data_IF_071421710709
#
_entry.id   IF_071421710709
#
_cell.length_a   1.000
_cell.length_b   1.000
_cell.length_c   1.000
_cell.angle_alpha   90.00
_cell.angle_beta   90.00
_cell.angle_gamma   90.00
#
_symmetry.space_group_name_H-M   'P 1'
#
loop_
_entity.id
_entity.type
_entity.pdbx_description
1 polymer ?
#
# COMPACT_ATOMS: atom_id res chain seq x y z
N UNK A 1 -0.31 -1.13 -4.90
CA UNK A 1 -0.06 -1.33 -3.35
C UNK A 1 0.53 -2.19 -2.61
N UNK A 2 0.63 -3.58 -3.43
CA UNK A 2 0.98 -4.61 -3.08
C UNK A 2 2.95 -5.10 -2.79
N UNK A 3 2.77 -4.11 -3.70
CA UNK A 3 5.05 -4.29 -4.33
C UNK A 3 5.48 -3.55 -2.73
N UNK A 4 4.65 -2.88 -2.88
CA UNK A 4 4.99 -1.61 -1.96
C UNK A 4 5.73 -2.28 -0.32
N UNK A 5 4.37 -3.23 0.04
CA UNK A 5 4.18 -3.58 1.28
C UNK A 5 4.92 -5.16 1.56
N UNK A 6 5.05 -5.80 0.07
CA UNK A 6 5.84 -6.70 0.27
C UNK A 6 7.49 -6.94 0.35
N UNK A 7 7.62 -5.39 0.21
CA UNK A 7 9.56 -4.86 -0.18
C UNK A 7 9.55 -4.38 1.44
N UNK A 8 8.62 -3.91 2.20
CA UNK A 8 8.71 -3.12 3.33
C UNK A 8 8.54 -4.08 4.40
N UNK A 9 8.04 -5.41 4.44
CA UNK A 9 7.74 -6.49 4.56
C UNK A 9 9.11 -7.82 4.96
N UNK A 10 9.65 -7.98 3.79
CA UNK A 10 11.05 -8.25 3.26
C UNK A 10 12.27 -7.67 4.15
N UNK A 11 12.31 -6.61 4.18
CA UNK A 11 13.54 -6.20 5.57
C UNK A 11 13.46 -6.51 5.93
N UNK A 12 15.00 -6.29 7.03
CA UNK A 12 14.90 -6.75 7.87
C UNK A 12 14.81 -5.77 9.19
N UNK A 13 13.93 -5.43 9.52
CA UNK A 13 13.09 -4.38 10.10
C UNK A 13 13.11 -4.39 11.16
N UNK A 14 12.96 -6.24 12.35
CA UNK A 14 12.87 -6.26 13.27
C UNK A 14 14.63 -6.17 13.94
N UNK A 15 15.08 -5.85 13.64
CA UNK A 15 16.59 -5.53 14.21
C UNK A 15 16.52 -4.58 13.87
N UNK A 16 16.14 -3.46 13.26
CA UNK A 16 16.25 -1.74 13.39
C UNK A 16 15.98 -0.99 14.32
N UNK A 17 16.27 0.03 15.03
CA UNK A 17 15.29 0.56 15.93
C UNK A 17 14.05 0.79 15.99
N UNK A 18 13.23 1.06 17.17
CA UNK A 18 12.13 1.34 17.08
C UNK A 18 11.21 2.20 16.28
N UNK A 19 11.79 3.14 16.38
CA UNK A 19 11.63 4.22 15.40
C UNK A 19 11.37 3.73 14.07
N UNK A 20 12.15 3.30 13.59
CA UNK A 20 12.35 2.06 11.78
C UNK A 20 11.39 1.23 12.21
N UNK A 21 10.78 0.60 12.90
CA UNK A 21 9.87 -0.70 12.97
C UNK A 21 8.20 0.20 13.01
N UNK A 22 8.18 1.48 13.62
CA UNK A 22 7.23 2.11 13.55
C UNK A 22 7.03 2.64 12.20
N UNK A 23 8.11 2.82 11.76
CA UNK A 23 7.80 3.56 9.93
C UNK A 23 7.01 2.42 9.06
N UNK A 24 7.79 1.40 9.21
CA UNK A 24 7.26 -0.36 8.20
C UNK A 24 5.92 0.13 8.59
N UNK A 25 5.73 -0.35 10.31
CA UNK A 25 4.18 -0.81 10.36
C UNK A 25 3.15 0.58 9.56
N UNK A 26 3.23 1.40 9.71
CA UNK A 26 2.60 2.47 8.83
C UNK A 26 2.28 2.61 7.70
N UNK A 27 3.73 1.57 6.46
CA UNK A 27 3.92 1.83 5.47
C UNK A 27 2.91 0.11 5.34
N UNK A 28 2.83 -0.93 5.98
CA UNK A 28 2.38 -2.05 5.96
C UNK A 28 0.61 -1.96 6.35
N UNK A 29 0.23 -0.62 7.03
CA UNK A 29 -1.38 -0.46 7.42
C UNK A 29 -1.59 0.53 6.04
N UNK A 30 -0.72 1.40 5.65
CA UNK A 30 -1.40 2.09 4.28
C UNK A 30 -1.17 1.23 3.24
N UNK A 31 -0.72 0.09 2.91
CA UNK A 31 -0.37 -0.87 1.86
C UNK A 31 -1.22 -1.83 1.53
N UNK A 32 -2.35 -2.18 2.76
CA UNK A 32 -3.12 -2.89 2.67
C UNK A 32 -5.31 -2.07 2.69
N UNK A 33 -4.61 -0.66 2.17
CA UNK A 33 -5.26 0.18 1.67
C UNK A 33 -5.63 0.36 0.34
N UNK A 34 -5.77 -0.44 -0.70
CA UNK A 34 -5.54 0.14 -2.27
C UNK A 34 -5.75 2.01 -1.91
N UNK A 35 -5.45 2.51 -2.91
CA UNK A 35 -5.54 4.08 -3.38
C UNK A 35 -6.67 4.10 -4.04
N UNK A 36 -7.89 3.86 -3.60
CA UNK A 36 -9.35 3.50 -4.64
C UNK A 36 -9.78 5.24 -4.78
N UNK A 37 -9.58 5.38 -5.96
CA UNK A 37 -9.85 6.79 -6.67
C UNK A 37 -11.12 6.61 -6.71
N UNK A 38 -12.90 6.62 -6.07
CA UNK A 38 -14.18 6.42 -6.21
C UNK A 38 -14.89 7.67 -7.00
N UNK A 39 -15.08 7.52 -7.95
CA UNK A 39 -15.70 8.74 -8.80
C UNK A 39 -17.06 8.21 -8.80
N UNK A 40 -18.38 9.18 -8.27
CA UNK A 40 -19.73 8.44 -7.64
C UNK A 40 -20.36 8.35 -9.29
N UNK A 41 -19.84 8.78 -10.70
CA UNK A 41 -20.36 7.78 -11.90
C UNK A 41 -19.85 7.00 -12.53
N UNK A 42 -18.34 6.87 -12.49
CA UNK A 42 -17.46 6.28 -12.95
C UNK A 42 -17.20 4.70 -12.22
N UNK A 43 -17.45 4.85 -10.80
CA UNK A 43 -16.86 3.49 -10.05
C UNK A 43 -15.47 3.86 -9.44
N UNK A 44 -14.68 2.77 -9.04
CA UNK A 44 -13.54 2.66 -8.71
C UNK A 44 -12.84 2.74 -9.95
N UNK A 45 -11.81 3.96 -10.04
CA UNK A 45 -11.02 4.18 -11.32
C UNK A 45 -10.16 2.54 -11.10
N UNK A 46 -10.12 1.81 -12.11
CA UNK A 46 -8.82 0.85 -12.20
C UNK A 46 -8.71 0.64 -14.35
N UNK A 47 -7.15 0.12 -13.93
CA UNK A 47 -6.95 -0.27 -15.68
C UNK A 47 -7.90 -0.77 -17.25
N UNK A 48 -8.79 -1.52 -16.22
CA UNK A 48 -10.02 -2.46 -16.45
C UNK A 48 -10.94 -1.33 -17.12
N UNK A 49 -11.25 -0.57 -16.46
CA UNK A 49 -12.50 1.00 -16.90
C UNK A 49 -11.36 1.51 -17.70
N UNK A 50 -10.21 1.79 -18.34
CA UNK A 50 -9.71 2.79 -19.21
C UNK A 50 -9.66 1.55 -20.51
N UNK A 51 -9.86 0.43 -20.36
CA UNK A 51 -9.35 -0.54 -21.45
C UNK A 51 -10.70 -0.93 -21.92
N UNK A 52 -12.24 -0.44 -21.74
CA UNK A 52 -13.14 -0.80 -21.96
C UNK A 52 -13.97 0.82 -23.21
#
# INVERSE_FOLDING_TARGET
SDMVGEAAYSCDWYNEPIKFQRSIMIILMRTKRPVQISMRPLGTLSLEMFAT
#
